data_IF_989395189484
#
_entry.id   IF_989395189484
#
_cell.length_a   1.000
_cell.length_b   1.000
_cell.length_c   1.000
_cell.angle_alpha   90.00
_cell.angle_beta   90.00
_cell.angle_gamma   90.00
#
_symmetry.space_group_name_H-M   'P 1'
#
loop_
_entity.id
_entity.type
_entity.pdbx_description
1 polymer ?
#
# COMPACT_ATOMS: atom_id res chain seq x y z
N UNK A 1 -12.94 -6.89 -23.53
CA UNK A 1 -11.83 -5.36 -23.55
C UNK A 1 -12.82 -4.43 -22.77
N UNK A 2 -12.07 -3.14 -22.33
CA UNK A 2 -12.53 -2.56 -21.12
C UNK A 2 -12.54 -2.92 -19.75
N UNK A 3 -11.30 -3.77 -19.58
CA UNK A 3 -10.96 -4.87 -18.51
C UNK A 3 -12.41 -5.28 -17.88
N UNK A 4 -13.43 -5.43 -18.74
CA UNK A 4 -15.14 -6.05 -17.81
C UNK A 4 -14.87 -7.55 -18.66
N UNK A 5 -15.03 -8.58 -17.79
CA UNK A 5 -15.05 -10.33 -18.03
C UNK A 5 -16.47 -10.29 -17.46
N UNK A 6 -16.96 -11.32 -18.41
CA UNK A 6 -18.11 -11.68 -18.47
C UNK A 6 -19.07 -10.91 -19.09
N UNK A 7 -20.15 -11.39 -19.84
CA UNK A 7 -21.13 -10.57 -20.54
C UNK A 7 -22.35 -9.39 -19.82
N UNK A 8 -22.40 -9.35 -18.25
CA UNK A 8 -22.82 -8.46 -17.46
C UNK A 8 -22.06 -7.79 -17.25
N UNK A 9 -20.63 -7.59 -17.24
CA UNK A 9 -19.69 -6.80 -16.94
C UNK A 9 -19.58 -6.30 -17.73
N UNK A 10 -19.52 -6.28 -19.48
CA UNK A 10 -19.49 -5.76 -20.74
C UNK A 10 -20.60 -4.68 -21.13
N UNK A 11 -21.81 -5.27 -20.72
CA UNK A 11 -23.30 -4.38 -21.08
C UNK A 11 -22.95 -3.37 -20.32
N UNK A 12 -22.85 -3.44 -18.77
CA UNK A 12 -22.33 -2.31 -18.40
C UNK A 12 -21.16 -1.30 -18.55
N UNK A 13 -20.18 -2.00 -18.67
CA UNK A 13 -18.58 -1.27 -19.53
C UNK A 13 -19.05 -0.66 -20.51
N UNK A 14 -19.70 -1.09 -21.95
CA UNK A 14 -19.79 -0.24 -23.02
C UNK A 14 -21.68 0.33 -23.31
N UNK A 15 -22.65 0.12 -22.74
CA UNK A 15 -23.78 0.66 -22.73
C UNK A 15 -24.75 0.89 -20.91
N UNK A 16 -23.63 0.76 -19.85
CA UNK A 16 -24.07 0.93 -18.78
C UNK A 16 -25.81 0.56 -18.66
N UNK A 17 -26.08 -0.46 -19.20
CA UNK A 17 -27.21 -1.87 -18.73
C UNK A 17 -26.58 -3.07 -18.58
N UNK A 18 -27.84 -3.53 -17.88
CA UNK A 18 -28.04 -5.40 -17.35
C UNK A 18 -27.72 -5.60 -18.40
N UNK A 19 -27.48 -6.90 -18.40
CA UNK A 19 -27.63 -8.46 -19.76
C UNK A 19 -28.49 -8.00 -20.22
N UNK A 20 -29.86 -8.34 -19.29
CA UNK A 20 -31.55 -8.79 -20.01
C UNK A 20 -32.04 -7.06 -20.52
N UNK A 21 -31.12 -5.79 -20.44
CA UNK A 21 -31.67 -4.92 -21.18
C UNK A 21 -30.88 -4.32 -22.33
N UNK A 22 -30.09 -5.32 -22.48
CA UNK A 22 -29.36 -5.20 -24.13
C UNK A 22 -30.48 -5.53 -25.09
N UNK A 23 -30.24 -4.39 -26.22
CA UNK A 23 -30.96 -4.50 -27.61
C UNK A 23 -30.35 -5.77 -28.21
N UNK A 24 -30.94 -6.27 -29.06
CA UNK A 24 -30.13 -7.44 -30.51
C UNK A 24 -28.74 -6.84 -30.87
N UNK A 25 -28.91 -5.51 -31.57
CA UNK A 25 -27.99 -5.02 -32.19
C UNK A 25 -26.83 -4.94 -30.92
N UNK A 26 -26.96 -3.57 -30.35
CA UNK A 26 -26.08 -4.42 -28.36
C UNK A 26 -25.33 -5.40 -28.50
N UNK A 27 -26.25 -6.28 -28.23
CA UNK A 27 -25.24 -8.02 -27.79
C UNK A 27 -24.49 -8.77 -28.94
N UNK A 28 -24.78 -8.29 -30.93
CA UNK A 28 -24.28 -8.24 -31.51
C UNK A 28 -23.09 -7.52 -31.86
N UNK A 29 -23.04 -6.56 -31.15
CA UNK A 29 -21.61 -6.08 -30.90
C UNK A 29 -20.59 -6.41 -29.91
N UNK A 30 -21.07 -6.74 -28.54
CA UNK A 30 -20.55 -6.88 -27.84
C UNK A 30 -19.85 -8.71 -28.08
N UNK A 31 -20.62 -9.28 -28.92
CA UNK A 31 -20.21 -10.72 -29.87
C UNK A 31 -19.23 -10.28 -30.69
N UNK A 32 -18.84 -9.39 -31.16
CA UNK A 32 -17.98 -8.92 -32.38
C UNK A 32 -17.11 -8.82 -31.46
N UNK A 33 -17.16 -8.58 -30.41
CA UNK A 33 -15.50 -7.72 -29.96
C UNK A 33 -14.83 -9.18 -29.26
N UNK A 34 -15.62 -10.31 -29.21
CA UNK A 34 -15.01 -11.33 -28.78
C UNK A 34 -13.35 -12.03 -29.19
N UNK A 35 -13.38 -11.66 -30.66
CA UNK A 35 -12.62 -11.79 -31.40
C UNK A 35 -10.70 -10.88 -31.20
N UNK A 36 -11.23 -9.40 -31.19
CA UNK A 36 -10.70 -8.70 -30.85
C UNK A 36 -11.41 -7.17 -30.29
N UNK A 37 -11.07 -7.26 -28.55
CA UNK A 37 -12.20 -6.55 -27.85
C UNK A 37 -11.30 -5.37 -28.16
N UNK A 38 -10.09 -5.13 -27.45
CA UNK A 38 -9.30 -3.76 -27.67
C UNK A 38 -9.71 -2.86 -29.35
N UNK A 39 -9.31 -3.82 -30.49
CA UNK A 39 -8.93 -3.14 -31.72
C UNK A 39 -10.57 -2.65 -32.45
N UNK A 40 -11.43 -2.91 -31.55
CA UNK A 40 -12.91 -3.03 -32.23
C UNK A 40 -13.97 -2.25 -31.25
N UNK A 41 -12.97 -1.78 -30.17
CA UNK A 41 -13.30 -0.56 -28.99
C UNK A 41 -13.97 0.70 -30.29
N UNK A 42 -14.42 1.02 -30.61
CA UNK A 42 -14.53 2.13 -32.09
C UNK A 42 -14.69 3.72 -31.10
N UNK A 43 -14.63 3.35 -29.69
CA UNK A 43 -14.60 4.52 -29.25
C UNK A 43 -12.92 4.87 -28.77
N UNK A 44 -12.43 3.97 -28.60
CA UNK A 44 -10.84 4.24 -28.49
C UNK A 44 -10.02 4.36 -29.38
N UNK A 45 -10.83 3.41 -30.62
CA UNK A 45 -9.84 3.26 -32.10
C UNK A 45 -10.94 3.91 -32.79
N UNK A 46 -11.36 5.02 -32.95
CA UNK A 46 -12.21 5.07 -33.70
C UNK A 46 -11.83 5.00 -35.60
N UNK A 47 -10.41 5.24 -35.39
CA UNK A 47 -10.10 4.55 -36.93
C UNK A 47 -10.14 3.29 -37.36
N UNK A 48 -10.62 2.59 -36.47
CA UNK A 48 -10.93 0.58 -36.76
C UNK A 48 -12.31 0.48 -36.77
N UNK A 49 -13.40 1.49 -36.96
CA UNK A 49 -14.52 1.58 -36.79
C UNK A 49 -15.32 0.78 -37.78
N UNK A 50 -14.81 0.66 -39.52
CA UNK A 50 -14.98 0.42 -40.47
C UNK A 50 -14.96 -1.21 -40.33
N UNK A 51 -13.81 -1.65 -39.84
CA UNK A 51 -13.74 -3.23 -39.05
C UNK A 51 -14.78 -3.31 -38.38
N UNK A 52 -14.93 -3.19 -37.13
CA UNK A 52 -15.86 -3.61 -36.18
C UNK A 52 -17.51 -3.61 -36.71
N UNK A 53 -17.67 -2.65 -37.54
CA UNK A 53 -19.04 -2.84 -38.09
C UNK A 53 -19.23 -4.02 -39.15
N UNK A 54 -17.79 -4.42 -40.09
CA UNK A 54 -18.54 -5.17 -40.91
C UNK A 54 -18.20 -6.82 -39.82
N UNK A 55 -17.56 -6.45 -38.84
CA UNK A 55 -17.88 -7.65 -37.53
C UNK A 55 -18.92 -8.15 -37.01
N UNK A 56 -20.10 -6.62 -36.58
CA UNK A 56 -20.70 -7.07 -35.96
C UNK A 56 -22.15 -6.82 -37.56
N UNK A 57 -21.51 -6.65 -38.42
CA UNK A 57 -22.78 -7.02 -39.80
C UNK A 57 -22.65 -8.61 -39.99
N UNK A 58 -21.24 -9.16 -39.76
CA UNK A 58 -21.30 -10.48 -40.15
C UNK A 58 -21.93 -11.49 -39.11
N UNK A 59 -22.00 -10.73 -37.81
CA UNK A 59 -22.82 -11.22 -36.40
C UNK A 59 -24.18 -11.50 -36.63
N UNK A 60 -25.21 -10.16 -36.88
CA UNK A 60 -26.31 -9.94 -37.61
C UNK A 60 -26.74 -11.06 -38.64
N UNK A 61 -25.97 -10.91 -39.63
CA UNK A 61 -25.86 -11.92 -40.79
C UNK A 61 -26.13 -13.60 -40.62
N UNK A 62 -25.36 -13.83 -39.76
CA UNK A 62 -25.26 -15.04 -38.69
C UNK A 62 -26.71 -15.49 -38.57
N UNK A 63 -27.07 -14.54 -37.46
CA UNK A 63 -28.65 -14.76 -36.74
C UNK A 63 -29.55 -14.78 -37.65
N UNK A 64 -29.54 -14.61 -38.80
CA UNK A 64 -30.55 -14.50 -39.87
C UNK A 64 -30.15 -15.95 -39.86
N UNK A 65 -29.00 -16.31 -40.67
CA UNK A 65 -28.64 -18.04 -41.07
C UNK A 65 -29.50 -19.09 -40.42
N UNK A 66 -28.98 -17.93 -38.86
CA UNK A 66 -29.56 -19.42 -38.18
C UNK A 66 -31.24 -19.35 -37.28
N UNK A 67 -31.65 -18.48 -37.78
CA UNK A 67 -33.36 -18.16 -37.57
C UNK A 67 -33.16 -17.18 -36.27
N UNK A 68 -32.46 -16.97 -35.72
CA UNK A 68 -32.48 -16.09 -34.46
C UNK A 68 -32.89 -15.20 -34.82
N UNK A 69 -32.95 -14.45 -36.26
CA UNK A 69 -33.28 -12.86 -36.55
C UNK A 69 -33.95 -12.83 -37.65
N UNK A 70 -35.01 -11.97 -37.94
CA UNK A 70 -35.78 -12.25 -38.94
C UNK A 70 -34.92 -10.96 -40.47
N UNK A 71 -35.20 -11.77 -41.51
CA UNK A 71 -34.43 -10.14 -42.32
C UNK A 71 -34.73 -9.07 -42.60
N UNK A 72 -36.01 -8.60 -42.08
CA UNK A 72 -36.84 -7.30 -41.55
C UNK A 72 -36.28 -6.86 -40.74
N UNK A 73 -36.25 -7.71 -39.38
CA UNK A 73 -35.18 -7.15 -38.25
C UNK A 73 -33.58 -6.08 -38.80
N UNK A 74 -33.22 -7.63 -39.28
CA UNK A 74 -31.84 -7.36 -39.75
C UNK A 74 -31.52 -5.91 -40.31
N UNK A 75 -32.70 -5.99 -41.54
CA UNK A 75 -32.38 -4.32 -41.94
C UNK A 75 -32.83 -3.47 -41.36
N UNK A 76 -33.33 -3.05 -40.64
CA UNK A 76 -33.57 -2.14 -39.23
C UNK A 76 -32.83 -1.76 -38.27
N UNK A 77 -31.66 -2.90 -38.18
CA UNK A 77 -30.70 -3.04 -37.19
C UNK A 77 -29.54 -1.78 -37.45
N UNK A 78 -29.57 -1.03 -36.85
CA UNK A 78 -28.63 0.27 -36.55
C UNK A 78 -27.36 0.08 -35.77
N UNK A 79 -25.78 0.52 -36.40
CA UNK A 79 -24.50 -0.09 -35.38
C UNK A 79 -24.67 0.56 -34.07
N UNK A 80 -24.62 0.05 -32.93
CA UNK A 80 -24.71 0.30 -31.55
C UNK A 80 -23.53 1.12 -31.18
N UNK A 81 -23.69 2.77 -31.42
CA UNK A 81 -22.30 3.22 -31.08
C UNK A 81 -22.43 2.98 -29.18
N UNK A 82 -21.06 2.39 -28.80
CA UNK A 82 -20.99 2.34 -27.34
C UNK A 82 -20.99 3.98 -26.60
N UNK A 83 -21.28 3.52 -25.43
CA UNK A 83 -20.69 4.57 -24.40
C UNK A 83 -19.17 5.27 -24.33
N UNK A 84 -18.45 6.27 -23.97
CA UNK A 84 -17.21 6.70 -23.71
C UNK A 84 -17.13 5.87 -22.74
N UNK A 85 -15.93 4.73 -22.60
CA UNK A 85 -15.27 4.10 -21.64
C UNK A 85 -15.45 5.78 -20.32
N UNK A 86 -16.15 5.29 -19.61
CA UNK A 86 -15.94 5.60 -18.43
C UNK A 86 -14.89 5.17 -17.67
N UNK A 87 -13.81 5.42 -17.34
CA UNK A 87 -12.85 4.91 -17.43
C UNK A 87 -12.42 3.92 -16.63
N UNK A 88 -11.44 3.08 -18.10
CA UNK A 88 -11.42 1.39 -17.45
C UNK A 88 -10.39 1.27 -16.10
N UNK A 89 -10.29 2.17 -15.32
CA UNK A 89 -9.14 2.34 -14.67
C UNK A 89 -10.94 3.43 -13.33
N UNK A 90 -11.83 3.84 -13.91
CA UNK A 90 -12.83 4.57 -12.46
C UNK A 90 -12.94 3.88 -11.36
N UNK A 91 -12.92 2.60 -11.66
CA UNK A 91 -13.28 1.06 -10.92
C UNK A 91 -12.46 1.33 -9.78
N UNK A 92 -10.95 1.75 -9.96
CA UNK A 92 -10.30 1.28 -8.89
C UNK A 92 -9.57 3.17 -9.01
N UNK A 93 -10.10 4.07 -9.17
CA UNK A 93 -9.73 5.78 -8.83
C UNK A 93 -10.13 5.99 -7.78
N UNK A 94 -9.15 7.15 -7.26
CA UNK A 94 -8.98 7.71 -5.81
C UNK A 94 -7.95 6.32 -4.97
N UNK A 95 -8.53 6.04 -3.52
CA UNK A 95 -7.91 5.38 -2.83
C UNK A 95 -7.99 3.70 -3.13
N UNK A 96 -9.17 3.17 -4.11
CA UNK A 96 -9.74 1.85 -4.33
C UNK A 96 -8.55 0.90 -4.94
N UNK A 97 -7.77 1.53 -6.00
CA UNK A 97 -7.00 0.97 -6.87
C UNK A 97 -5.53 0.88 -6.00
N UNK A 98 -5.39 1.71 -4.64
CA UNK A 98 -3.99 1.60 -4.09
C UNK A 98 -4.42 0.36 -2.87
N UNK A 99 -5.37 -0.10 -2.57
CA UNK A 99 -5.97 -1.14 -1.56
C UNK A 99 -6.31 -2.24 -2.58
N UNK A 100 -6.52 -2.42 -3.64
CA UNK A 100 -6.96 -3.28 -4.61
C UNK A 100 -5.70 -3.94 -4.80
N UNK A 101 -4.31 -3.39 -5.22
CA UNK A 101 -2.80 -3.67 -5.75
C UNK A 101 -2.10 -3.85 -4.64
N UNK A 102 -2.68 -3.10 -2.95
CA UNK A 102 -1.69 -3.96 -1.48
C UNK A 102 -2.45 -5.34 -1.51
N UNK A 103 -3.38 -5.29 -1.79
CA UNK A 103 -4.10 -7.09 -1.84
C UNK A 103 -3.37 -8.19 -2.00
N UNK A 104 -3.55 -7.56 -3.63
CA UNK A 104 -3.07 -8.56 -4.37
C UNK A 104 -1.05 -8.87 -4.21
N UNK A 105 -0.43 -7.77 -3.53
CA UNK A 105 1.00 -7.65 -2.90
C UNK A 105 1.23 -8.96 -2.16
N UNK A 106 0.44 -8.28 -1.12
CA UNK A 106 -0.15 -9.50 0.25
C UNK A 106 -0.15 -10.71 -0.44
N UNK A 107 -1.34 -11.06 -1.21
CA UNK A 107 -1.45 -12.59 -1.57
C UNK A 107 -0.53 -13.07 -2.34
N UNK A 108 0.18 -12.48 -3.14
CA UNK A 108 1.29 -12.82 -3.97
C UNK A 108 2.79 -13.46 -3.11
N UNK A 109 2.54 -12.58 -1.75
CA UNK A 109 3.86 -12.48 -1.07
C UNK A 109 3.20 -14.00 -0.12
N UNK A 110 2.12 -14.57 -0.06
CA UNK A 110 1.66 -15.47 0.66
C UNK A 110 0.97 -16.48 0.04
N UNK A 111 1.82 -16.55 -1.16
CA UNK A 111 2.02 -17.71 -2.16
C UNK A 111 0.58 -17.98 -2.97
N UNK A 112 -0.09 -17.17 -3.10
CA UNK A 112 -1.18 -17.18 -4.13
C UNK A 112 -0.98 -16.48 -5.51
N UNK A 113 -0.75 -16.90 -6.04
CA UNK A 113 -0.06 -15.94 -7.57
C UNK A 113 -1.29 -15.34 -8.28
N UNK A 114 -0.68 -14.14 -8.51
CA UNK A 114 -2.09 -12.76 -8.67
C UNK A 114 -2.07 -13.24 -10.68
N UNK A 115 -1.59 -14.12 -11.49
CA UNK A 115 -2.56 -14.76 -12.66
C UNK A 115 -3.01 -15.71 -12.02
N UNK A 116 -3.51 -16.40 -10.85
CA UNK A 116 -4.58 -17.13 -10.88
C UNK A 116 -5.78 -16.79 -10.19
N UNK A 117 -5.33 -15.53 -9.64
CA UNK A 117 -6.41 -14.79 -8.79
C UNK A 117 -6.96 -13.77 -10.26
N UNK A 118 -6.97 -13.54 -11.06
CA UNK A 118 -7.04 -12.83 -11.89
C UNK A 118 -8.10 -14.08 -12.67
N UNK A 119 -7.95 -14.99 -13.26
CA UNK A 119 -8.53 -15.83 -14.15
C UNK A 119 -9.30 -16.93 -13.27
N UNK A 120 -9.86 -16.89 -12.19
CA UNK A 120 -10.53 -18.23 -11.30
C UNK A 120 -11.68 -17.20 -10.92
N UNK A 121 -12.36 -16.21 -10.94
CA UNK A 121 -13.66 -15.33 -10.37
C UNK A 121 -13.37 -15.63 -8.75
N UNK A 122 -12.06 -15.19 -8.07
CA UNK A 122 -12.08 -15.33 -6.65
C UNK A 122 -13.37 -14.01 -5.74
N UNK A 123 -13.77 -14.15 -5.11
CA UNK A 123 -14.31 -13.47 -3.80
C UNK A 123 -13.76 -13.59 -2.81
N UNK A 124 -12.75 -12.10 -2.13
CA UNK A 124 -11.95 -11.55 -1.36
C UNK A 124 -12.33 -10.94 -0.52
N UNK A 125 -12.39 -11.07 0.59
CA UNK A 125 -13.05 -10.25 1.37
C UNK A 125 -11.63 -9.57 2.45
N UNK A 126 -11.65 -8.30 2.71
CA UNK A 126 -10.48 -7.77 3.10
C UNK A 126 -10.35 -7.10 4.53
N UNK A 127 -9.67 -6.64 5.16
CA UNK A 127 -9.93 -6.52 6.57
C UNK A 127 -10.24 -4.49 6.50
N UNK A 128 -9.61 -3.86 5.50
CA UNK A 128 -10.03 -2.67 5.67
C UNK A 128 -11.49 -2.26 6.27
N UNK A 129 -11.59 -1.67 7.23
CA UNK A 129 -13.09 -0.88 7.42
C UNK A 129 -13.44 0.93 6.35
N UNK A 130 -14.56 0.56 5.59
CA UNK A 130 -14.44 1.93 5.05
C UNK A 130 -15.08 3.11 5.95
N UNK A 131 -15.26 2.82 7.02
CA UNK A 131 -15.75 4.13 7.96
C UNK A 131 -14.19 4.64 8.61
N UNK A 132 -13.09 3.49 8.52
CA UNK A 132 -11.61 4.13 9.12
C UNK A 132 -11.40 4.30 7.98
N UNK A 133 -10.78 3.70 6.59
CA UNK A 133 -10.79 4.07 5.66
C UNK A 133 -10.94 5.86 5.15
N UNK A 134 -12.59 5.99 4.89
CA UNK A 134 -13.06 7.33 4.87
C UNK A 134 -12.32 8.55 5.93
N UNK A 135 -12.16 7.92 6.85
CA UNK A 135 -11.25 8.53 8.21
C UNK A 135 -10.07 8.59 7.69
N UNK A 136 -9.12 7.75 7.69
CA UNK A 136 -7.53 7.70 7.51
C UNK A 136 -7.62 8.88 5.72
N UNK A 137 -8.48 9.48 5.15
CA UNK A 137 -8.18 9.71 3.73
C UNK A 137 -8.79 11.19 4.11
N UNK A 138 -9.71 11.52 4.78
CA UNK A 138 -10.18 12.55 5.39
C UNK A 138 -8.99 13.40 6.07
N UNK A 139 -8.19 12.50 7.30
CA UNK A 139 -6.91 13.19 8.35
C UNK A 139 -5.94 13.27 7.73
N UNK A 140 -5.15 12.45 6.25
CA UNK A 140 -4.61 13.04 5.27
C UNK A 140 -4.78 14.64 4.26
N UNK A 141 -5.63 14.51 3.99
CA UNK A 141 -6.23 15.90 3.10
C UNK A 141 -6.37 17.13 4.13
N UNK A 142 -6.83 17.04 5.20
CA UNK A 142 -7.41 18.05 6.01
C UNK A 142 -5.55 18.52 6.81
N UNK A 143 -4.50 17.53 7.03
CA UNK A 143 -3.73 17.87 7.81
C UNK A 143 -2.69 17.93 7.28
N UNK A 144 -2.29 17.81 5.49
CA UNK A 144 -1.52 17.76 4.88
C UNK A 144 -2.04 18.79 3.34
N UNK A 145 -2.59 17.42 2.79
CA UNK A 145 -2.83 17.94 1.28
C UNK A 145 -3.74 18.90 0.88
N UNK A 146 -4.17 19.75 2.05
CA UNK A 146 -5.64 20.82 1.83
C UNK A 146 -4.84 21.78 1.88
N UNK A 147 -3.20 21.52 3.53
CA UNK A 147 -2.95 22.92 3.34
C UNK A 147 -1.40 23.19 2.77
N UNK A 148 -1.58 22.74 1.44
CA UNK A 148 -0.48 22.50 0.29
C UNK A 148 -0.66 23.72 -0.41
N UNK A 149 0.50 24.72 -0.78
CA UNK A 149 0.16 26.14 -1.39
C UNK A 149 0.57 25.98 -2.71
N UNK A 150 0.34 24.83 -3.24
CA UNK A 150 1.11 24.89 -5.07
C UNK A 150 1.24 25.80 -6.14
N UNK A 151 -0.11 26.72 -5.82
CA UNK A 151 0.07 27.93 -6.57
C UNK A 151 1.62 28.62 -6.23
N UNK A 152 2.06 29.08 -5.17
CA UNK A 152 3.07 29.89 -4.77
C UNK A 152 4.08 28.96 -4.47
N UNK A 153 3.85 27.88 -4.02
CA UNK A 153 5.60 26.92 -3.73
C UNK A 153 5.54 25.79 -4.53
N UNK A 154 5.93 26.64 -5.95
CA UNK A 154 6.64 24.66 -6.66
C UNK A 154 6.74 23.87 -5.78
N UNK A 155 7.53 23.55 -4.60
CA UNK A 155 8.17 22.50 -3.96
C UNK A 155 6.70 21.69 -3.77
N UNK A 156 5.70 22.62 -3.39
CA UNK A 156 4.47 21.64 -2.79
C UNK A 156 3.72 20.67 -3.63
N UNK A 157 3.88 20.86 -4.99
CA UNK A 157 3.30 20.79 -6.75
C UNK A 157 4.24 18.92 -6.36
N UNK A 158 4.77 18.75 -5.51
CA UNK A 158 5.87 17.09 -5.50
C UNK A 158 5.67 16.68 -3.89
N UNK A 159 4.93 17.14 -3.34
CA UNK A 159 4.62 16.55 -1.84
C UNK A 159 3.55 15.50 -2.06
N UNK A 160 4.56 14.24 -1.25
CA UNK A 160 3.92 13.10 -1.57
C UNK A 160 2.98 12.10 -0.40
N UNK A 161 1.90 11.84 0.20
CA UNK A 161 1.68 11.27 1.33
C UNK A 161 1.27 9.64 1.04
N UNK A 162 1.66 9.04 2.46
CA UNK A 162 1.21 8.07 2.62
C UNK A 162 1.06 7.31 4.50
N UNK A 163 -0.15 6.67 4.20
CA UNK A 163 -0.35 6.14 5.42
C UNK A 163 -1.07 4.56 5.41
N UNK A 164 -0.88 4.24 7.16
CA UNK A 164 -1.44 2.86 7.24
C UNK A 164 -1.98 2.96 8.85
N UNK A 165 -3.08 2.09 8.96
CA UNK A 165 -3.78 2.29 10.13
C UNK A 165 -3.72 0.54 10.78
N UNK A 166 -3.35 -0.36 11.22
CA UNK A 166 -3.09 -1.69 12.22
C UNK A 166 -4.03 -1.33 13.24
N UNK A 167 -4.72 -2.40 13.63
CA UNK A 167 -5.02 -2.82 14.79
C UNK A 167 -4.07 -3.76 15.54
N UNK A 168 -3.59 -3.47 16.53
CA UNK A 168 -1.94 -3.69 17.19
C UNK A 168 -3.09 -4.81 17.63
N UNK A 169 -3.69 -5.04 18.11
CA UNK A 169 -4.23 -7.00 18.97
C UNK A 169 -4.48 -8.16 17.62
N UNK A 170 -4.67 -7.54 16.50
CA UNK A 170 -5.07 -8.67 15.54
C UNK A 170 -4.60 -8.54 14.37
N UNK A 171 -3.13 -7.44 14.21
CA UNK A 171 -2.76 -7.47 13.22
C UNK A 171 -3.38 -6.66 12.04
N UNK A 172 -4.66 -6.33 11.66
CA UNK A 172 -5.37 -6.48 10.78
C UNK A 172 -5.14 -5.30 10.50
N UNK A 173 -4.99 -4.47 8.82
CA UNK A 173 -5.33 -3.09 8.02
C UNK A 173 -6.14 -3.01 7.98
N UNK A 174 -6.78 -2.05 8.93
CA UNK A 174 -8.11 -1.35 8.76
C UNK A 174 -8.56 -0.31 7.67
N UNK A 175 -6.92 0.35 7.70
CA UNK A 175 -7.23 1.67 6.37
C UNK A 175 -5.56 1.78 5.97
N UNK A 176 -5.78 2.22 4.94
CA UNK A 176 -4.66 2.89 4.19
C UNK A 176 -4.24 4.03 2.87
N UNK A 177 -3.81 4.61 3.51
CA UNK A 177 -3.49 5.98 1.79
C UNK A 177 -2.17 5.71 1.14
N UNK A 178 -2.94 5.35 -0.23
CA UNK A 178 -1.32 5.43 -0.91
C UNK A 178 -0.99 6.51 -1.66
N UNK A 179 -1.94 7.54 -1.87
CA UNK A 179 -1.43 8.62 -2.94
C UNK A 179 -2.64 9.46 -3.25
N UNK A 180 -2.54 10.73 -3.74
CA UNK A 180 -4.23 11.10 -4.34
C UNK A 180 -4.88 10.63 -5.22
N UNK A 181 -4.44 9.61 -6.21
CA UNK A 181 -5.71 9.40 -6.98
C UNK A 181 -4.82 7.74 -7.92
N UNK A 182 -4.87 6.50 -7.76
CA UNK A 182 -4.43 5.63 -8.37
C UNK A 182 -3.76 5.50 -9.59
N UNK A 183 -5.01 6.15 -10.55
CA UNK A 183 -4.95 6.68 -11.93
C UNK A 183 -4.12 7.67 -12.26
N UNK A 184 -4.02 8.42 -11.38
CA UNK A 184 -2.70 9.64 -11.45
C UNK A 184 -1.75 9.47 -10.84
N UNK A 185 -1.50 8.20 -9.90
CA UNK A 185 0.15 8.09 -9.27
C UNK A 185 -0.24 6.59 -8.78
N UNK A 186 0.28 5.76 -9.56
CA UNK A 186 0.29 4.30 -9.72
C UNK A 186 1.12 4.06 -8.15
N UNK A 187 2.15 4.67 -7.81
CA UNK A 187 3.15 4.22 -6.52
C UNK A 187 2.48 4.67 -5.53
N UNK A 188 2.36 3.23 -4.94
CA UNK A 188 1.63 3.31 -3.63
C UNK A 188 2.25 4.00 -2.27
N UNK A 189 2.94 4.99 -2.18
CA UNK A 189 3.15 5.36 -0.95
C UNK A 189 3.01 4.74 0.63
N UNK A 190 2.03 3.95 0.99
CA UNK A 190 1.74 3.57 2.03
C UNK A 190 2.92 1.84 2.34
N UNK A 191 3.15 1.94 0.89
CA UNK A 191 3.98 0.13 0.67
C UNK A 191 4.99 0.39 -0.07
N UNK A 192 5.73 1.45 -0.57
CA UNK A 192 7.09 1.46 -1.36
C UNK A 192 8.14 2.17 0.17
N UNK A 193 9.59 1.72 -0.33
CA UNK A 193 10.02 1.25 0.73
C UNK A 193 11.44 1.96 0.39
N UNK A 194 11.51 3.26 -0.42
CA UNK A 194 12.60 4.28 -0.48
C UNK A 194 12.87 5.16 0.03
N UNK A 195 12.05 6.03 0.95
CA UNK A 195 12.99 6.67 1.89
C UNK A 195 13.06 6.60 3.17
N UNK A 196 13.52 6.99 3.68
CA UNK A 196 14.39 7.55 5.33
C UNK A 196 13.05 7.26 6.00
N UNK A 197 13.11 7.13 7.17
CA UNK A 197 12.03 7.28 8.42
C UNK A 197 12.82 8.06 9.84
N UNK A 198 14.15 7.98 9.24
CA UNK A 198 14.63 9.21 10.26
C UNK A 198 14.56 8.98 11.34
N UNK A 199 14.37 10.15 12.74
CA UNK A 199 14.12 9.75 14.26
C UNK A 199 12.76 9.14 14.52
N UNK A 200 11.95 8.44 13.68
CA UNK A 200 10.67 7.63 14.07
C UNK A 200 11.32 5.79 14.47
N UNK A 201 13.03 6.09 13.74
CA UNK A 201 13.96 4.52 14.40
C UNK A 201 14.02 4.77 15.46
N UNK A 202 14.07 5.82 16.71
CA UNK A 202 14.80 6.37 17.78
C UNK A 202 13.90 4.91 18.93
N UNK A 203 12.74 4.94 18.48
CA UNK A 203 11.69 3.69 19.71
C UNK A 203 12.67 2.32 19.20
N UNK A 204 13.00 2.35 18.24
CA UNK A 204 13.59 0.85 18.17
C UNK A 204 15.30 0.37 19.02
N UNK A 205 15.81 1.50 19.07
CA UNK A 205 17.25 2.11 19.66
C UNK A 205 16.56 1.51 21.41
N UNK A 206 15.71 2.27 21.76
CA UNK A 206 16.00 2.01 23.36
C UNK A 206 14.94 1.09 23.68
N UNK A 207 13.82 0.43 22.75
CA UNK A 207 13.67 -0.53 23.50
C UNK A 207 14.12 -1.76 23.28
N UNK A 208 15.51 -1.97 22.28
CA UNK A 208 16.24 -2.59 22.14
C UNK A 208 17.67 -2.79 23.56
N UNK A 209 17.83 -1.77 23.81
CA UNK A 209 18.11 -1.04 24.99
C UNK A 209 17.72 -2.11 26.76
N UNK A 210 16.33 -1.78 26.70
CA UNK A 210 15.33 -2.40 27.47
C UNK A 210 15.21 -3.79 27.65
N UNK A 211 15.15 -4.52 26.39
CA UNK A 211 14.75 -6.10 25.86
C UNK A 211 16.66 -6.79 26.32
N UNK A 212 17.24 -6.24 26.09
CA UNK A 212 19.03 -6.64 25.82
C UNK A 212 19.87 -6.19 28.13
N UNK A 213 18.72 -5.82 28.46
CA UNK A 213 19.07 -5.00 29.56
C UNK A 213 20.68 -4.19 29.38
N UNK A 214 20.54 -3.76 28.38
CA UNK A 214 21.70 -3.02 27.66
C UNK A 214 22.45 -2.24 28.94
N UNK A 215 23.96 -1.73 28.99
CA UNK A 215 24.39 -0.69 30.07
C UNK A 215 24.87 0.48 28.76
N UNK A 216 25.03 1.67 29.43
CA UNK A 216 26.15 2.73 29.53
C UNK A 216 27.74 2.29 28.86
N UNK A 217 28.63 3.12 28.34
CA UNK A 217 29.88 2.36 28.56
C UNK A 217 30.41 2.61 30.01
N UNK A 218 29.72 2.79 31.14
CA UNK A 218 30.63 2.63 31.84
C UNK A 218 29.84 1.90 33.06
N UNK A 219 28.47 1.24 32.43
CA UNK A 219 28.23 0.09 33.68
C UNK A 219 26.68 0.01 33.78
N UNK A 220 26.21 1.70 34.04
CA UNK A 220 24.89 2.01 34.50
C UNK A 220 23.43 1.11 33.29
N UNK A 221 22.88 0.34 33.88
CA UNK A 221 21.55 -0.04 33.15
C UNK A 221 20.79 0.78 32.52
N UNK A 222 20.53 1.00 31.27
CA UNK A 222 19.66 1.74 30.60
C UNK A 222 18.13 1.98 31.08
N UNK A 223 17.79 2.77 31.49
CA UNK A 223 16.26 2.85 32.18
C UNK A 223 15.96 4.22 31.78
N UNK A 224 14.65 4.97 31.51
CA UNK A 224 14.26 5.98 31.13
C UNK A 224 14.56 7.15 32.22
N UNK A 225 15.40 7.10 33.26
CA UNK A 225 16.18 7.65 34.24
C UNK A 225 17.22 8.06 34.01
N UNK A 226 17.96 7.28 33.00
CA UNK A 226 19.58 7.32 32.45
C UNK A 226 20.05 8.15 31.94
N UNK A 227 21.09 8.67 32.92
CA UNK A 227 21.17 10.49 31.94
C UNK A 227 22.70 10.43 31.08
N UNK A 228 21.98 10.99 29.79
CA UNK A 228 22.87 10.87 28.76
C UNK A 228 23.28 12.54 28.84
N UNK A 229 24.81 12.66 28.56
CA UNK A 229 25.18 13.99 27.35
C UNK A 229 24.54 14.35 26.00
N UNK A 230 23.97 14.82 26.16
CA UNK A 230 22.82 15.77 25.11
C UNK A 230 23.56 16.77 24.34
N UNK A 231 24.47 17.14 24.65
CA UNK A 231 25.70 17.95 23.53
C UNK A 231 25.36 17.93 22.53
N UNK A 232 25.28 18.77 21.61
CA UNK A 232 25.27 18.60 19.73
C UNK A 232 26.76 18.09 19.18
N UNK A 233 26.44 17.80 18.40
CA UNK A 233 27.78 16.64 17.43
C UNK A 233 29.33 16.42 18.53
N UNK A 234 28.61 16.26 19.35
CA UNK A 234 29.90 15.67 20.13
C UNK A 234 30.17 14.12 19.96
N UNK A 235 31.53 13.69 20.08
CA UNK A 235 31.67 12.52 19.66
C UNK A 235 31.44 10.93 20.29
N UNK A 236 30.87 10.56 19.46
CA UNK A 236 30.17 9.16 20.01
C UNK A 236 31.40 7.70 20.46
N UNK A 237 31.17 7.61 21.56
CA UNK A 237 31.95 6.88 22.45
C UNK A 237 31.85 5.13 22.20
N UNK A 238 33.24 4.43 22.00
CA UNK A 238 32.78 3.00 22.02
C UNK A 238 32.77 2.25 20.72
N UNK A 239 32.64 3.09 19.52
CA UNK A 239 33.18 2.85 18.01
C UNK A 239 34.27 2.71 17.22
N UNK A 240 34.14 2.30 16.78
CA UNK A 240 35.38 1.95 15.49
C UNK A 240 35.07 3.32 14.70
N UNK A 241 33.89 3.10 14.22
CA UNK A 241 33.62 4.35 13.27
C UNK A 241 33.51 5.73 14.27
N UNK A 242 34.38 6.53 13.46
CA UNK A 242 33.79 7.90 13.99
C UNK A 242 32.60 8.71 13.46
N UNK A 243 31.54 8.92 15.02
CA UNK A 243 30.11 9.78 14.48
C UNK A 243 30.50 10.86 15.50
N UNK A 244 29.21 11.71 15.12
CA UNK A 244 29.20 13.05 15.97
C UNK A 244 27.91 13.68 15.48
N UNK A 245 27.00 13.12 15.35
CA UNK A 245 25.35 14.02 14.94
C UNK A 245 25.15 15.29 15.61
N UNK A 246 24.64 16.00 14.99
CA UNK A 246 24.00 17.58 15.51
C UNK A 246 23.06 16.66 16.00
N UNK A 247 22.04 17.67 16.88
CA UNK A 247 20.51 17.82 17.15
C UNK A 247 20.11 18.51 16.37
N UNK A 248 18.74 18.56 16.51
CA UNK A 248 17.85 19.48 16.00
C UNK A 248 18.35 20.86 15.88
N UNK A 249 18.23 22.16 14.66
CA UNK A 249 18.78 23.32 15.09
C UNK A 249 20.15 23.50 15.81
N UNK A 250 21.01 22.16 15.61
CA UNK A 250 22.80 22.28 16.72
C UNK A 250 22.50 22.32 18.17
N UNK A 251 21.03 22.27 18.36
CA UNK A 251 21.00 22.18 20.28
C UNK A 251 21.42 21.45 21.04
N UNK A 252 22.42 22.47 21.96
CA UNK A 252 22.69 21.52 23.15
C UNK A 252 21.47 21.32 24.02
N UNK A 253 21.72 20.08 24.67
CA UNK A 253 20.39 19.67 26.03
C UNK A 253 21.37 19.57 27.84
N UNK A 254 22.40 19.63 27.57
CA UNK A 254 23.29 18.78 28.87
C UNK A 254 23.05 17.59 28.92
N UNK A 255 23.14 17.35 29.95
CA UNK A 255 22.90 16.20 30.48
C UNK A 255 21.48 16.00 31.42
N UNK A 256 20.83 14.81 30.46
CA UNK A 256 19.24 14.60 30.16
C UNK A 256 18.99 13.02 30.52
N UNK A 257 17.59 13.16 30.92
CA UNK A 257 17.32 11.62 31.52
C UNK A 257 16.82 10.95 29.72
N UNK A 258 16.76 9.88 30.11
CA UNK A 258 16.28 9.33 28.54
C UNK A 258 14.99 9.71 28.23
N UNK A 259 14.30 9.70 28.95
CA UNK A 259 12.89 10.27 28.86
C UNK A 259 12.64 11.25 27.92
N UNK A 260 13.38 12.60 28.55
CA UNK A 260 13.65 13.89 28.00
C UNK A 260 14.08 13.11 26.31
N UNK A 261 14.96 12.85 26.29
CA UNK A 261 16.28 12.77 25.28
C UNK A 261 14.81 12.19 23.73
N UNK A 262 13.79 10.85 24.34
CA UNK A 262 13.13 10.06 23.72
C UNK A 262 11.99 11.59 23.17
N UNK A 263 11.60 12.51 24.24
CA UNK A 263 10.53 13.47 24.11
C UNK A 263 11.05 14.22 23.16
N UNK A 264 12.29 14.51 23.31
CA UNK A 264 13.21 15.93 22.08
C UNK A 264 13.91 15.23 21.33
N UNK A 265 13.38 14.01 20.84
CA UNK A 265 14.49 13.54 19.92
C UNK A 265 15.55 13.69 19.93
N UNK A 266 16.43 13.85 20.56
CA UNK A 266 17.53 14.46 20.86
C UNK A 266 18.81 13.09 20.21
N UNK A 267 19.32 13.67 19.65
CA UNK A 267 20.11 12.78 17.93
C UNK A 267 21.54 12.29 18.90
N UNK A 268 22.20 13.54 19.58
CA UNK A 268 23.25 12.52 20.24
C UNK A 268 23.10 11.91 21.48
N UNK A 269 22.51 11.54 21.98
CA UNK A 269 21.97 10.86 23.06
C UNK A 269 21.54 9.39 22.11
N UNK A 270 20.47 9.32 21.64
CA UNK A 270 20.37 8.16 20.39
C UNK A 270 21.70 7.97 19.99
N UNK A 271 22.67 8.46 19.27
CA UNK A 271 23.78 7.81 18.69
C UNK A 271 24.47 7.02 19.44
N UNK A 272 24.85 7.53 20.61
CA UNK A 272 25.55 6.95 21.96
C UNK A 272 25.17 5.51 22.41
N UNK A 273 23.57 5.76 22.38
CA UNK A 273 22.56 4.70 23.01
C UNK A 273 22.54 3.54 22.42
N UNK A 274 22.74 3.52 21.01
CA UNK A 274 22.81 2.41 19.51
C UNK A 274 24.45 2.05 19.61
N UNK A 275 25.38 2.43 19.86
CA UNK A 275 26.93 2.19 20.49
C UNK A 275 26.56 1.32 21.80
N UNK A 276 26.18 1.59 22.77
CA UNK A 276 26.27 0.94 24.07
C UNK A 276 25.28 0.09 23.91
N UNK A 277 23.98 -0.09 23.29
CA UNK A 277 23.11 -1.40 23.09
C UNK A 277 24.29 -2.13 22.01
N UNK A 278 24.51 -1.90 21.28
CA UNK A 278 25.24 -2.49 20.14
C UNK A 278 24.74 -2.58 18.64
N UNK A 279 24.51 -1.97 17.20
CA UNK A 279 23.96 -1.32 16.26
C UNK A 279 22.90 -2.89 15.87
N UNK A 280 23.90 -4.06 16.15
CA UNK A 280 23.40 -5.82 15.86
C UNK A 280 22.22 -5.98 16.28
N UNK A 281 22.34 -6.27 17.89
CA UNK A 281 20.99 -5.65 18.76
C UNK A 281 19.60 -4.78 18.21
N UNK A 282 20.17 -3.88 17.69
CA UNK A 282 18.98 -2.71 17.53
C UNK A 282 18.43 -3.18 16.33
N UNK A 283 18.92 -3.45 14.89
CA UNK A 283 18.41 -4.15 13.90
C UNK A 283 17.58 -5.47 14.35
N UNK A 284 18.72 -6.53 15.22
CA UNK A 284 17.11 -7.83 15.49
C UNK A 284 16.08 -7.48 16.44
N UNK A 285 16.12 -6.48 17.17
CA UNK A 285 15.12 -5.83 17.77
C UNK A 285 14.11 -5.52 16.93
N UNK A 286 14.50 -4.26 16.05
CA UNK A 286 13.55 -3.84 14.60
C UNK A 286 13.41 -5.07 13.61
N UNK A 287 13.76 -6.15 13.84
CA UNK A 287 13.43 -6.82 12.56
C UNK A 287 12.15 -7.90 13.76
N UNK A 288 12.69 -8.34 14.72
CA UNK A 288 11.32 -8.97 15.43
C UNK A 288 10.12 -8.01 16.10
N UNK A 289 10.31 -6.83 16.00
CA UNK A 289 9.31 -6.05 16.19
C UNK A 289 8.02 -5.60 14.75
N UNK A 290 8.82 -6.17 13.69
CA UNK A 290 7.78 -6.38 12.28
C UNK A 290 8.60 -5.95 10.88
N UNK A 291 10.11 -5.26 11.64
CA UNK A 291 10.57 -4.88 9.98
C UNK A 291 11.09 -6.27 9.25
N UNK A 292 10.98 -6.15 7.96
CA UNK A 292 10.93 -6.94 6.99
C UNK A 292 12.78 -7.11 6.58
N UNK A 293 13.20 -8.67 7.27
CA UNK A 293 14.37 -9.18 7.11
C UNK A 293 14.80 -8.69 5.59
N UNK A 294 16.59 -8.12 5.36
CA UNK A 294 16.17 -7.32 4.34
C UNK A 294 15.87 -6.29 4.33
N UNK A 295 15.06 -5.68 5.20
CA UNK A 295 14.83 -3.97 4.96
C UNK A 295 16.22 -3.41 4.06
N UNK A 296 15.83 -2.34 3.36
CA UNK A 296 17.02 -1.63 2.70
C UNK A 296 17.92 -0.50 3.72
N UNK A 297 18.98 -0.63 3.65
CA UNK A 297 19.75 0.32 4.36
C UNK A 297 19.63 0.03 6.36
N UNK A 298 18.88 -1.11 6.51
CA UNK A 298 19.15 -1.41 7.92
C UNK A 298 20.43 -2.35 8.07
N UNK A 299 21.51 -1.59 7.88
CA UNK A 299 22.87 -2.01 8.45
C UNK A 299 23.40 -1.90 10.06
N UNK A 300 24.04 -2.65 10.41
CA UNK A 300 24.04 -2.29 12.19
C UNK A 300 25.41 -1.41 12.18
N UNK A 301 25.50 -0.15 11.53
CA UNK A 301 26.28 1.21 12.15
C UNK A 301 25.97 1.92 13.22
N UNK A 302 26.52 2.68 13.78
CA UNK A 302 26.02 3.41 14.78
C UNK A 302 24.76 4.65 14.44
N UNK A 303 25.01 4.51 12.92
CA UNK A 303 23.86 5.61 12.52
C UNK A 303 22.64 5.02 12.55
N UNK A 304 22.21 3.67 12.58
CA UNK A 304 21.05 3.45 12.43
C UNK A 304 19.95 3.95 13.73
N UNK A 305 20.36 4.49 14.54
CA UNK A 305 19.96 5.50 15.61
C UNK A 305 19.24 6.73 15.02
N UNK A 306 19.47 7.08 13.46
CA UNK A 306 19.13 7.94 13.42
C UNK A 306 18.23 7.53 11.84
N UNK A 307 17.56 6.58 11.97
CA UNK A 307 16.87 5.70 10.82
C UNK A 307 16.99 5.59 9.61
N UNK A 308 18.63 5.96 9.44
CA UNK A 308 18.67 5.22 7.63
C UNK A 308 18.24 4.45 7.01
N UNK A 309 17.53 3.28 7.50
CA UNK A 309 16.55 2.05 6.60
C UNK A 309 15.23 2.95 5.97
N UNK A 310 15.37 2.14 5.00
CA UNK A 310 13.69 2.63 4.48
C UNK A 310 12.48 1.86 4.18
N UNK A 311 12.41 1.05 5.81
CA UNK A 311 11.09 -0.07 5.53
C UNK A 311 9.67 0.96 5.14
N UNK A 312 9.07 0.41 4.12
CA UNK A 312 8.09 0.60 4.12
C UNK A 312 6.72 1.65 4.93
N UNK A 313 6.07 2.41 5.03
CA UNK A 313 4.85 3.29 5.85
C UNK A 313 3.95 1.93 6.92
N UNK A 314 3.91 0.79 5.94
CA UNK A 314 3.23 -0.26 6.55
C UNK A 314 3.63 -0.51 7.31
N UNK A 315 5.21 -1.06 6.86
CA UNK A 315 6.23 -1.67 8.09
C UNK A 315 6.33 -1.49 9.43
N UNK A 316 6.91 -0.04 9.04
CA UNK A 316 6.89 0.95 10.29
C UNK A 316 5.42 0.73 11.12
N UNK A 317 4.48 0.96 10.65
CA UNK A 317 2.85 0.68 11.17
C UNK A 317 2.66 -0.66 12.06
N UNK A 318 3.50 -1.48 11.37
CA UNK A 318 3.04 -2.84 12.00
C UNK A 318 4.29 -3.27 13.16
N UNK A 319 5.34 -2.71 13.20
CA UNK A 319 6.03 -2.56 13.97
C UNK A 319 5.70 -1.81 15.14
N UNK A 320 5.24 -0.45 15.00
CA UNK A 320 4.65 0.41 16.24
C UNK A 320 3.37 -1.01 16.88
N UNK A 321 2.85 -1.49 16.14
CA UNK A 321 1.65 -2.23 16.79
C UNK A 321 2.10 -3.18 17.51
N UNK A 322 3.48 -3.65 16.97
CA UNK A 322 3.71 -4.36 17.97
C UNK A 322 4.23 -3.66 20.03
N UNK A 323 4.93 -2.56 19.62
CA UNK A 323 4.69 -1.89 20.99
C UNK A 323 3.94 -1.51 21.63
N UNK A 324 2.49 -1.24 20.79
CA UNK A 324 1.39 -0.61 21.20
C UNK A 324 0.51 -1.91 21.86
N UNK A 325 0.95 -3.42 21.19
CA UNK A 325 0.59 -4.58 21.77
C UNK A 325 1.10 -5.38 22.65
N UNK A 326 2.01 -4.54 23.63
CA UNK A 326 2.85 -4.72 24.75
C UNK A 326 3.83 -6.19 24.76
N UNK A 327 4.75 -5.47 23.41
CA UNK A 327 5.73 -6.56 22.51
C UNK A 327 5.61 -7.91 22.04
N UNK A 328 3.81 -8.10 21.89
CA UNK A 328 3.22 -9.20 20.94
C UNK A 328 3.22 -8.49 19.54
N UNK A 329 4.29 -9.16 18.81
CA UNK A 329 3.91 -9.06 16.82
C UNK A 329 2.74 -10.06 16.54
N UNK A 330 2.16 -9.17 15.45
CA UNK A 330 1.02 -9.76 14.78
C UNK A 330 1.31 -9.55 13.40
N UNK A 331 1.63 -9.94 12.76
CA UNK A 331 2.00 -9.92 11.36
C UNK A 331 0.79 -9.62 10.35
N UNK A 332 1.08 -8.34 9.86
CA UNK A 332 -0.15 -7.27 9.40
C UNK A 332 -0.91 -8.04 7.74
N UNK A 333 -2.08 -8.36 8.28
CA UNK A 333 -3.08 -8.86 7.86
C UNK A 333 -4.16 -8.09 6.60
N UNK A 334 -4.45 -8.29 5.53
CA UNK A 334 -4.86 -7.39 4.61
C UNK A 334 -6.49 -8.55 4.35
N UNK A 335 -6.41 -9.19 4.34
CA UNK A 335 -7.26 -10.44 3.75
C UNK A 335 -8.00 -11.45 4.96
N UNK A 336 -9.28 -10.99 4.88
CA UNK A 336 -9.72 -12.13 5.74
C UNK A 336 -10.32 -13.57 5.29
N UNK A 337 -10.90 -13.42 4.30
CA UNK A 337 -11.79 -14.73 3.36
C UNK A 337 -11.19 -14.46 2.09
N UNK A 338 -11.08 -15.58 1.31
CA UNK A 338 -11.29 -15.65 -0.04
C UNK A 338 -11.89 -16.97 -0.47
N UNK A 339 -12.43 -16.74 -1.07
CA UNK A 339 -13.32 -18.05 -1.83
C UNK A 339 -13.39 -18.49 -3.24
N UNK A 340 -13.31 -19.29 -3.87
CA UNK A 340 -13.17 -19.41 -5.26
C UNK A 340 -14.55 -19.18 -5.98
N UNK A 341 -14.60 -19.25 -7.38
CA UNK A 341 -15.77 -19.24 -8.13
C UNK A 341 -16.91 -20.09 -7.49
N UNK A 342 -16.79 -21.57 -6.95
CA UNK A 342 -17.41 -22.39 -6.28
C UNK A 342 -17.86 -21.96 -5.37
N UNK A 343 -17.85 -21.32 -4.20
CA UNK A 343 -18.18 -20.99 -3.10
C UNK A 343 -17.15 -21.64 -1.82
N UNK A 344 -15.97 -22.72 -2.82
CA UNK A 344 -14.87 -23.16 -1.68
C UNK A 344 -13.76 -22.15 -0.93
N UNK A 345 -13.71 -22.35 0.24
CA UNK A 345 -12.75 -21.24 0.55
C UNK A 345 -11.49 -22.04 0.56
N UNK A 346 -10.73 -20.86 -0.20
CA UNK A 346 -8.98 -21.06 -0.46
C UNK A 346 -8.26 -20.72 1.21
N UNK A 347 -7.24 -21.35 1.56
CA UNK A 347 -6.33 -21.70 2.80
C UNK A 347 -5.60 -20.41 2.70
N UNK A 348 -5.24 -19.42 3.51
CA UNK A 348 -4.78 -18.26 3.94
C UNK A 348 -3.81 -18.70 4.76
N UNK A 349 -2.08 -18.37 4.46
CA UNK A 349 -1.43 -18.50 5.93
C UNK A 349 -1.46 -17.94 6.80
N UNK A 350 -0.87 -19.16 7.71
CA UNK A 350 -1.54 -19.11 9.09
C UNK A 350 -1.35 -17.23 9.98
N UNK A 351 -1.98 -17.12 10.91
CA UNK A 351 -1.89 -15.91 11.56
C UNK A 351 -0.46 -15.76 12.45
N UNK A 352 0.91 -15.29 12.20
CA UNK A 352 1.35 -15.52 13.59
C UNK A 352 1.79 -14.89 14.23
N UNK A 353 1.66 -15.10 15.28
CA UNK A 353 1.77 -14.26 16.50
C UNK A 353 2.68 -15.07 17.40
N UNK A 354 3.74 -13.47 17.43
CA UNK A 354 4.85 -13.88 18.33
C UNK A 354 5.44 -12.79 19.24
N UNK A 355 5.66 -13.31 20.81
CA UNK A 355 6.80 -12.25 21.55
C UNK A 355 7.77 -11.56 21.08
N UNK A 356 7.91 -10.74 20.65
CA UNK A 356 9.08 -9.82 20.42
C UNK A 356 9.86 -9.34 21.31
N UNK A 357 9.75 -8.66 22.07
CA UNK A 357 9.95 -7.84 23.17
C UNK A 357 8.90 -8.17 24.63
#
# INVERSE_FOLDING_TARGET
GRNAYGIQAAARAYYDKDVGQLTVPEGAYLASLLNAPSAYDVVVYPENKRAAEARWSYVLDGMVKQHWMTAADRAKAKFPTPKEPTSTNSSLSGQRGYLVEAVKNYLAENGIDKNHLTNQGYRITTTFKKSNQDALVKAVNDQLIDKLDKKNRPADRNVRAGAASIDPKTGQVVAMYGGIDWVKQYTNNATRADFQVGSTFKPFVFTSALENHSTTQDGETITPATMYDGTSKRPVKGSSIPFSPENEDERDYGRIPVSVATDKSVNSVYAQMAVDVGPAKVKKTAEALGLAKGTPSLAPYPSIALGTATPSVLRMTEAYATLANHGTHNSAQLVVKITDRDGKRVELPGRHSTRAV
#
